data_IF_420398929728
#
_entry.id   IF_420398929728
#
_cell.length_a   1.000
_cell.length_b   1.000
_cell.length_c   1.000
_cell.angle_alpha   90.00
_cell.angle_beta   90.00
_cell.angle_gamma   90.00
#
_symmetry.space_group_name_H-M   'P 1'
#
loop_
_entity.id
_entity.type
_entity.pdbx_description
1 polymer ?
#
# COMPACT_ATOMS: atom_id res chain seq x y z
N UNK A 1 -6.09 0.67 -0.70
CA UNK A 1 -6.99 0.91 -0.18
C UNK A 1 -8.08 0.29 -0.30
N UNK A 2 -9.04 0.09 -1.88
CA UNK A 2 -9.93 -0.87 -2.52
C UNK A 2 -9.85 -1.73 -1.85
N UNK A 3 -9.05 -3.28 -1.58
CA UNK A 3 -9.25 -3.69 -1.51
C UNK A 3 -9.71 -4.22 0.18
N UNK A 4 -8.95 -3.29 0.76
CA UNK A 4 -9.00 -2.96 2.34
C UNK A 4 -10.45 -1.91 2.67
N UNK A 5 -11.20 -1.29 1.82
CA UNK A 5 -12.39 -0.78 1.73
C UNK A 5 -13.75 -1.84 1.60
N UNK A 6 -13.18 -2.54 0.99
CA UNK A 6 -14.22 -3.94 1.16
C UNK A 6 -14.29 -4.91 2.23
N UNK A 7 -13.18 -4.90 3.41
CA UNK A 7 -13.15 -5.63 4.02
C UNK A 7 -14.06 -4.77 5.62
N UNK A 8 -15.05 -5.56 6.84
CA UNK A 8 -15.33 -5.06 7.89
C UNK A 8 -14.64 -4.41 8.61
N UNK A 9 -13.77 -2.91 8.45
CA UNK A 9 -13.36 -2.58 9.56
C UNK A 9 -13.60 -1.53 9.96
N UNK A 10 -13.29 -1.08 11.84
CA UNK A 10 -13.87 -0.33 11.94
C UNK A 10 -13.68 1.47 11.24
N UNK A 11 -12.31 1.25 10.73
CA UNK A 11 -11.62 2.94 10.35
C UNK A 11 -10.44 1.98 8.96
N UNK A 12 -10.13 3.39 8.12
CA UNK A 12 -9.44 2.64 6.79
C UNK A 12 -8.71 4.70 7.15
N UNK A 13 -7.13 4.71 7.40
CA UNK A 13 -6.80 5.98 6.94
C UNK A 13 -5.69 5.06 5.67
N UNK A 14 -6.05 6.02 4.58
CA UNK A 14 -4.78 5.91 3.17
C UNK A 14 -4.04 7.46 3.97
N UNK A 15 -2.44 7.00 3.90
CA UNK A 15 -1.70 8.10 4.01
C UNK A 15 -0.54 8.83 2.66
N UNK A 16 -0.60 9.42 2.11
CA UNK A 16 -0.02 10.33 0.96
C UNK A 16 0.65 11.33 0.58
N UNK A 17 1.88 11.67 0.55
CA UNK A 17 2.09 13.11 0.20
C UNK A 17 1.53 13.66 -0.83
N UNK A 18 0.94 12.94 -1.88
CA UNK A 18 0.79 13.75 -2.93
C UNK A 18 -1.00 13.74 -2.73
N UNK A 19 -1.39 15.20 -3.33
CA UNK A 19 -2.97 14.94 -3.27
C UNK A 19 -4.04 14.77 -4.11
N UNK A 20 -3.36 14.41 -5.06
CA UNK A 20 -4.71 13.45 -6.40
C UNK A 20 -4.45 12.09 -5.96
N UNK A 21 -3.67 11.35 -5.34
CA UNK A 21 -3.47 10.15 -4.30
C UNK A 21 -4.21 10.36 -2.94
N UNK A 22 -4.64 11.20 -2.40
CA UNK A 22 -5.38 11.71 -1.23
C UNK A 22 -6.56 11.61 -1.60
N UNK A 23 -7.03 12.11 -2.62
CA UNK A 23 -8.46 11.99 -3.61
C UNK A 23 -8.56 10.72 -3.99
N UNK A 24 -8.15 10.13 -4.88
CA UNK A 24 -8.39 8.67 -4.98
C UNK A 24 -8.67 7.82 -3.85
N UNK A 25 -8.01 8.37 -2.86
CA UNK A 25 -7.77 7.44 -1.38
C UNK A 25 -9.85 7.75 -0.50
N UNK A 26 -9.74 8.58 -0.12
CA UNK A 26 -11.40 9.46 -0.44
C UNK A 26 -12.26 8.42 -1.36
N UNK A 27 -11.93 8.46 -2.66
CA UNK A 27 -13.19 7.96 -3.60
C UNK A 27 -13.18 6.84 -2.93
N UNK A 28 -12.56 5.95 -2.96
CA UNK A 28 -12.47 4.41 -2.55
C UNK A 28 -12.70 4.07 -0.84
N UNK A 29 -13.42 5.57 0.03
CA UNK A 29 -13.67 5.19 1.01
C UNK A 29 -12.84 5.31 2.90
N UNK A 30 -11.54 5.66 2.05
CA UNK A 30 -10.80 6.07 3.57
C UNK A 30 -10.91 7.34 3.99
N UNK A 31 -10.39 7.72 4.94
CA UNK A 31 -9.69 8.61 5.78
C UNK A 31 -8.34 8.74 4.42
N UNK A 32 -8.39 10.07 4.35
CA UNK A 32 -7.04 10.31 3.60
C UNK A 32 -6.07 11.50 4.09
N UNK A 33 -5.06 11.16 4.55
CA UNK A 33 -3.91 12.08 5.25
C UNK A 33 -3.16 12.83 4.79
N UNK A 34 -1.83 13.58 4.62
CA UNK A 34 -0.85 13.98 4.36
C UNK A 34 -0.17 13.68 5.87
N UNK A 35 1.75 13.21 5.46
CA UNK A 35 2.30 12.51 6.61
C UNK A 35 2.21 12.99 8.12
N UNK A 36 1.86 14.65 7.79
CA UNK A 36 2.33 15.83 9.19
C UNK A 36 0.73 15.41 9.60
N UNK A 37 -0.32 15.70 9.01
CA UNK A 37 -2.02 15.47 9.33
C UNK A 37 -1.78 14.10 9.98
N UNK A 38 -1.07 13.12 9.85
CA UNK A 38 -1.57 11.47 10.13
C UNK A 38 -0.44 11.45 11.68
N UNK A 39 0.62 12.29 11.68
CA UNK A 39 1.35 12.26 12.82
C UNK A 39 0.54 13.31 13.85
N UNK A 40 -0.21 14.20 13.88
CA UNK A 40 -0.19 15.40 14.11
C UNK A 40 -1.49 14.84 15.21
N UNK A 41 -2.51 14.11 14.31
CA UNK A 41 -3.81 13.48 14.49
C UNK A 41 -3.84 12.42 15.85
N UNK A 42 -2.61 12.04 15.97
CA UNK A 42 -2.18 10.95 17.19
C UNK A 42 -2.94 9.80 16.60
N UNK A 43 -3.14 9.68 15.38
CA UNK A 43 -3.95 8.79 14.87
C UNK A 43 -3.40 6.96 14.78
N UNK A 44 -2.26 7.17 15.88
CA UNK A 44 -1.47 6.24 16.23
C UNK A 44 -2.30 5.25 16.87
N UNK A 45 -3.45 4.61 16.16
CA UNK A 45 -3.71 2.99 16.65
C UNK A 45 -3.82 2.11 16.21
N UNK A 46 -2.99 2.11 14.41
CA UNK A 46 -3.32 1.22 13.50
C UNK A 46 -3.48 -0.22 14.13
N UNK A 47 -4.37 -1.28 14.26
CA UNK A 47 -3.70 -2.82 14.49
C UNK A 47 -2.91 -3.21 13.29
N UNK A 48 -3.19 -2.82 12.06
CA UNK A 48 -2.68 -2.99 11.12
C UNK A 48 -2.04 -2.30 10.32
N UNK A 49 -0.84 -1.60 9.62
CA UNK A 49 -0.60 -0.67 8.58
C UNK A 49 0.39 -2.00 7.44
N UNK A 50 -0.21 -1.35 6.34
CA UNK A 50 0.85 -1.23 5.02
C UNK A 50 1.53 -0.62 4.22
N UNK A 51 2.80 -0.40 4.62
CA UNK A 51 3.84 0.04 4.12
C UNK A 51 3.68 -0.11 2.48
N UNK A 52 3.76 1.02 1.66
CA UNK A 52 3.78 0.36 0.23
C UNK A 52 4.21 1.72 -0.48
N UNK A 53 5.05 2.45 0.13
CA UNK A 53 5.83 3.72 -0.64
C UNK A 53 6.75 3.68 -1.59
N UNK A 54 7.53 2.19 -1.02
CA UNK A 54 8.78 2.02 -1.51
C UNK A 54 10.01 3.38 -1.33
N UNK A 55 9.87 4.35 -0.45
CA UNK A 55 10.31 5.13 0.54
C UNK A 55 10.62 4.85 1.85
N UNK A 56 12.13 4.70 1.83
CA UNK A 56 12.67 4.77 3.85
C UNK A 56 11.89 5.37 4.52
N UNK A 57 11.47 6.27 4.71
CA UNK A 57 10.82 7.09 5.59
C UNK A 57 9.13 6.33 5.65
N UNK A 58 8.85 6.16 4.80
CA UNK A 58 7.69 5.81 5.23
C UNK A 58 7.73 4.41 5.68
N UNK A 59 8.58 3.48 5.97
CA UNK A 59 8.33 2.31 7.18
C UNK A 59 8.86 3.15 8.61
N UNK A 60 9.10 4.54 8.61
CA UNK A 60 9.45 5.42 9.76
C UNK A 60 8.05 5.18 10.17
N UNK A 61 7.41 6.40 9.32
CA UNK A 61 5.77 6.80 9.63
C UNK A 61 5.31 5.83 10.10
N UNK A 62 5.21 4.39 9.20
CA UNK A 62 4.43 3.00 9.29
C UNK A 62 3.93 2.51 10.85
N UNK A 63 5.84 2.57 11.61
CA UNK A 63 5.88 2.15 12.39
C UNK A 63 5.32 3.20 13.70
N UNK A 64 5.27 4.78 13.54
CA UNK A 64 5.03 5.53 14.47
C UNK A 64 3.67 5.51 14.19
N UNK A 65 2.86 5.62 13.00
CA UNK A 65 1.14 5.37 13.46
C UNK A 65 0.31 3.83 13.50
N UNK A 66 1.19 2.66 13.61
CA UNK A 66 1.04 1.66 14.29
C UNK A 66 0.70 1.46 15.55
N UNK A 67 -0.50 0.87 16.18
CA UNK A 67 -0.81 0.91 17.80
C UNK A 67 0.33 -0.28 18.22
N UNK A 68 -0.20 -0.85 19.67
CA UNK A 68 0.75 -1.41 20.74
C UNK A 68 0.28 -3.22 20.01
N UNK A 69 1.31 -3.53 19.96
CA UNK A 69 1.05 -4.92 19.21
C UNK A 69 0.07 -4.97 18.13
N UNK A 70 0.38 -3.81 17.31
CA UNK A 70 0.03 -3.72 15.88
C UNK A 70 1.36 -4.47 14.98
N UNK A 71 0.71 -4.26 13.47
CA UNK A 71 1.70 -4.82 12.36
C UNK A 71 1.75 -4.42 11.57
N UNK A 72 3.05 -4.01 11.27
CA UNK A 72 3.35 -3.31 9.85
C UNK A 72 3.48 -4.37 8.71
N UNK A 73 2.93 -4.37 7.59
CA UNK A 73 3.20 -5.26 6.43
C UNK A 73 3.92 -4.84 5.32
N UNK A 74 5.39 -4.66 5.28
CA UNK A 74 5.88 -4.26 4.27
C UNK A 74 5.75 -5.24 2.95
N UNK A 75 5.04 -4.51 2.51
CA UNK A 75 4.62 -4.65 0.61
C UNK A 75 5.68 -3.92 -0.28
N UNK A 76 6.46 -2.98 -0.08
CA UNK A 76 7.20 -2.37 -0.77
C UNK A 76 8.66 -3.20 -0.71
N UNK A 77 9.14 -2.59 -2.01
CA UNK A 77 10.75 -2.77 -2.34
C UNK A 77 11.46 -1.79 -2.68
N UNK A 78 12.55 -1.64 -1.60
CA UNK A 78 13.06 -0.52 -1.49
C UNK A 78 14.49 -0.68 -2.40
N UNK A 79 15.09 -1.99 -3.04
CA UNK A 79 15.78 -2.36 -4.12
C UNK A 79 17.36 -1.47 -3.13
N UNK A 80 18.18 -0.98 -3.46
CA UNK A 80 19.01 -0.53 -2.46
C UNK A 80 19.18 0.26 -1.48
N UNK A 81 18.25 1.04 -1.04
CA UNK A 81 17.64 2.30 -0.49
C UNK A 81 17.95 1.76 1.04
N UNK A 82 19.43 2.12 1.81
CA UNK A 82 19.39 2.12 3.30
C UNK A 82 18.16 2.57 4.04
N UNK A 83 17.44 2.07 4.76
CA UNK A 83 16.57 2.21 5.66
C UNK A 83 17.29 2.20 6.95
N UNK A 84 16.76 4.02 7.78
CA UNK A 84 17.16 3.70 9.11
C UNK A 84 16.01 3.74 9.77
N UNK A 85 16.25 2.84 10.67
CA UNK A 85 14.64 3.03 11.69
C UNK A 85 14.96 3.31 13.25
N UNK A 86 14.41 4.18 13.72
CA UNK A 86 14.45 3.90 15.85
C UNK A 86 13.59 2.63 16.22
N UNK A 87 14.60 1.82 16.13
CA UNK A 87 13.72 0.54 17.11
C UNK A 87 14.24 0.47 18.73
N UNK A 88 14.71 1.51 18.83
CA UNK A 88 14.72 1.79 20.46
C UNK A 88 13.52 2.30 21.02
N UNK A 89 12.96 3.23 20.27
CA UNK A 89 11.64 3.98 19.99
C UNK A 89 10.45 3.01 20.37
N UNK A 90 9.62 3.61 19.93
CA UNK A 90 8.29 3.09 19.83
C UNK A 90 8.15 2.12 19.51
N UNK A 91 8.68 1.22 18.28
CA UNK A 91 8.89 -0.33 17.62
C UNK A 91 9.18 -1.15 19.20
N UNK A 92 9.87 -0.59 19.63
CA UNK A 92 10.46 -1.61 21.38
C UNK A 92 9.24 -1.77 22.28
N UNK A 93 8.86 -0.50 22.63
CA UNK A 93 8.35 -0.08 23.79
C UNK A 93 6.76 -0.71 23.28
N UNK A 94 6.11 -0.38 21.86
CA UNK A 94 5.20 -0.83 21.81
C UNK A 94 4.72 -2.22 20.95
N UNK A 95 5.76 -3.24 21.30
CA UNK A 95 5.74 -4.93 20.56
C UNK A 95 4.99 -4.74 19.25
N UNK A 96 5.98 -3.76 18.48
CA UNK A 96 4.73 -3.77 16.65
C UNK A 96 6.31 -4.83 15.72
N UNK A 97 5.34 -5.74 15.57
CA UNK A 97 5.47 -6.43 14.22
C UNK A 97 5.86 -5.82 13.24
N UNK A 98 7.07 -6.28 12.56
CA UNK A 98 7.38 -5.74 11.10
C UNK A 98 7.88 -7.09 10.05
N UNK A 99 6.79 -7.29 9.43
CA UNK A 99 6.08 -8.19 8.42
C UNK A 99 6.87 -8.15 7.06
N UNK A 100 7.83 -8.46 6.48
CA UNK A 100 7.65 -8.85 5.08
C UNK A 100 6.79 -9.90 3.88
N UNK A 101 6.92 -9.20 3.12
CA UNK A 101 5.72 -10.05 2.64
C UNK A 101 6.46 -10.02 0.81
N UNK A 102 6.05 -11.65 0.50
CA UNK A 102 6.65 -11.70 -0.95
C UNK A 102 5.76 -12.46 -1.88
N UNK A 103 5.62 -11.94 -3.21
CA UNK A 103 3.97 -12.50 -3.66
C UNK A 103 5.20 -14.31 -4.37
N UNK A 104 5.95 -14.24 -4.19
CA UNK A 104 6.08 -15.53 -5.06
C UNK A 104 5.81 -16.74 -3.68
N UNK A 105 6.18 -16.48 -2.79
CA UNK A 105 6.07 -17.38 -1.41
C UNK A 105 4.74 -17.39 -1.05
N UNK A 106 4.28 -18.34 -0.29
CA UNK A 106 2.89 -18.95 0.73
C UNK A 106 4.36 -19.25 2.19
N UNK A 107 3.71 -18.05 3.23
CA UNK A 107 4.42 -18.02 4.67
C UNK A 107 3.93 -19.45 4.93
N UNK A 108 5.22 -20.51 5.75
CA UNK A 108 4.91 -21.30 6.35
C UNK A 108 3.40 -22.26 6.77
N UNK A 109 3.60 -20.93 7.40
CA UNK A 109 2.04 -21.53 8.64
C UNK A 109 0.90 -21.57 7.91
N UNK A 110 1.02 -20.98 6.71
CA UNK A 110 -0.03 -21.55 5.66
C UNK A 110 -0.15 -22.20 4.45
N UNK A 111 1.02 -23.23 4.59
CA UNK A 111 0.59 -24.01 3.20
C UNK A 111 -0.11 -25.25 3.57
N UNK A 112 -0.38 -25.52 5.03
CA UNK A 112 -1.73 -26.59 5.34
C UNK A 112 -2.86 -25.83 4.97
N UNK A 113 -3.26 -25.07 4.10
CA UNK A 113 -4.69 -24.40 3.93
C UNK A 113 -4.70 -23.65 2.85
N UNK A 114 -3.33 -23.41 2.72
CA UNK A 114 -3.52 -22.13 0.99
C UNK A 114 -2.27 -23.00 -0.07
N UNK A 115 -3.03 -22.98 -0.94
CA UNK A 115 -2.11 -23.23 -2.29
C UNK A 115 -1.88 -21.90 -3.56
N UNK A 116 -1.01 -22.06 -4.25
CA UNK A 116 -1.05 -20.75 -5.10
C UNK A 116 -2.47 -20.54 -6.00
N UNK A 117 -3.08 -21.92 -6.52
CA UNK A 117 -4.09 -21.79 -6.56
C UNK A 117 -5.38 -21.24 -6.28
N UNK A 118 -5.92 -21.57 -4.82
CA UNK A 118 -6.68 -20.67 -3.94
C UNK A 118 -6.50 -19.26 -4.07
N UNK A 119 -4.99 -19.10 -3.63
CA UNK A 119 -4.86 -17.35 -3.05
C UNK A 119 -4.94 -17.18 -4.67
N UNK A 120 -4.91 -17.52 -6.00
CA UNK A 120 -5.26 -16.80 -7.12
C UNK A 120 -6.71 -16.74 -7.78
N UNK A 121 -7.69 -17.41 -7.13
CA UNK A 121 -9.33 -17.73 -7.09
C UNK A 121 -9.65 -16.66 -6.02
N UNK A 122 -8.74 -16.27 -4.88
CA UNK A 122 -9.69 -15.48 -3.78
C UNK A 122 -8.76 -13.90 -4.68
N UNK A 123 -7.73 -13.48 -5.30
CA UNK A 123 -7.65 -12.78 -6.18
C UNK A 123 -8.68 -12.02 -7.12
N UNK A 124 -8.86 -13.18 -8.05
CA UNK A 124 -9.70 -13.18 -8.99
C UNK A 124 -11.29 -12.75 -8.58
N UNK A 125 -11.74 -13.15 -7.18
CA UNK A 125 -12.66 -12.96 -6.22
C UNK A 125 -12.60 -11.32 -6.60
N UNK A 126 -11.21 -10.91 -5.47
CA UNK A 126 -11.86 -9.49 -5.28
C UNK A 126 -11.15 -8.44 -5.75
N UNK A 127 -10.46 -8.95 -7.29
CA UNK A 127 -11.00 -8.11 -8.55
C UNK A 127 -12.07 -7.93 -9.09
N UNK A 128 -13.00 -8.31 -9.03
CA UNK A 128 -14.59 -8.59 -9.55
C UNK A 128 -15.33 -7.73 -8.92
N UNK A 129 -14.91 -7.58 -6.84
CA UNK A 129 -15.33 -6.66 -6.02
C UNK A 129 -15.10 -5.32 -5.67
N UNK A 130 -13.67 -5.46 -6.21
CA UNK A 130 -13.18 -3.75 -6.11
C UNK A 130 -13.16 -3.13 -7.20
N UNK A 131 -13.65 -3.57 -8.39
CA UNK A 131 -13.33 -3.19 -10.20
C UNK A 131 -12.09 -2.21 -9.77
N UNK A 132 -10.90 -2.97 -10.21
CA UNK A 132 -9.41 -2.14 -9.91
C UNK A 132 -9.65 -1.37 -11.47
N UNK A 133 -10.65 -1.43 -12.54
CA UNK A 133 -10.52 -0.85 -13.90
C UNK A 133 -10.81 0.34 -13.28
N UNK A 134 -12.14 1.17 -12.24
CA UNK A 134 -11.80 1.99 -12.21
C UNK A 134 -10.32 3.24 -11.89
N UNK A 135 -9.13 2.50 -11.34
CA UNK A 135 -8.19 3.08 -11.14
C UNK A 135 -7.27 3.25 -12.29
N UNK A 136 -7.45 3.15 -13.56
CA UNK A 136 -7.17 3.04 -14.53
C UNK A 136 -7.35 4.37 -15.53
N UNK A 137 -6.21 5.54 -15.11
CA UNK A 137 -6.00 6.64 -15.98
C UNK A 137 -6.09 6.63 -17.19
N UNK A 138 -4.83 6.14 -17.72
CA UNK A 138 -4.11 6.44 -19.07
C UNK A 138 -4.27 4.56 -19.67
N UNK A 139 -4.91 5.11 -20.64
CA UNK A 139 -4.58 4.00 -21.84
C UNK A 139 -3.18 4.69 -23.22
N UNK A 140 -2.57 3.73 -23.18
CA UNK A 140 -1.58 4.29 -24.41
C UNK A 140 -0.93 3.38 -25.15
N UNK A 141 -0.69 3.07 -26.78
CA UNK A 141 -0.35 1.97 -27.34
C UNK A 141 1.12 2.32 -26.94
N UNK A 142 1.59 0.51 -27.30
CA UNK A 142 2.56 -0.16 -26.71
C UNK A 142 3.60 0.56 -27.47
N UNK A 143 3.90 1.45 -28.42
CA UNK A 143 4.46 1.76 -29.52
C UNK A 143 5.14 3.30 -28.33
N UNK A 144 3.65 4.14 -27.58
CA UNK A 144 4.34 5.35 -26.26
C UNK A 144 4.83 4.95 -25.10
N UNK A 145 5.09 3.49 -25.00
CA UNK A 145 5.33 3.13 -23.73
C UNK A 145 6.37 4.13 -22.65
N UNK A 146 7.52 4.84 -23.53
CA UNK A 146 8.45 6.17 -22.97
C UNK A 146 7.69 7.50 -22.58
N UNK A 147 6.64 7.48 -22.86
CA UNK A 147 5.51 8.49 -22.56
C UNK A 147 5.13 8.03 -20.99
N UNK A 148 4.34 6.75 -21.15
CA UNK A 148 4.02 6.30 -20.08
C UNK A 148 5.16 6.18 -18.49
N UNK A 149 5.80 5.70 -18.85
CA UNK A 149 7.61 5.72 -18.24
C UNK A 149 7.95 6.89 -17.95
N UNK A 150 7.94 7.91 -18.31
CA UNK A 150 8.30 9.77 -18.39
C UNK A 150 6.98 9.94 -17.52
N UNK A 151 5.57 9.86 -17.83
CA UNK A 151 4.59 10.44 -16.92
C UNK A 151 4.64 9.82 -15.30
N UNK A 152 5.00 8.71 -14.91
CA UNK A 152 5.37 8.38 -13.81
C UNK A 152 6.20 8.58 -12.88
N UNK A 153 7.19 8.59 -13.73
CA UNK A 153 8.86 9.66 -13.22
C UNK A 153 8.13 11.22 -12.63
N UNK A 154 8.13 11.98 -13.34
CA UNK A 154 8.16 13.18 -13.59
C UNK A 154 6.86 13.52 -13.04
N UNK A 155 5.61 13.19 -13.12
CA UNK A 155 4.50 13.39 -12.88
C UNK A 155 3.39 12.80 -11.75
N UNK A 156 3.65 11.63 -10.67
CA UNK A 156 3.54 10.83 -10.21
C UNK A 156 2.35 10.98 -9.56
N UNK A 157 1.61 12.47 -9.59
CA UNK A 157 0.49 12.37 -9.34
C UNK A 157 -0.57 12.29 -10.10
N UNK A 158 -0.15 12.36 -11.36
CA UNK A 158 -1.30 12.36 -12.70
C UNK A 158 -1.76 11.19 -12.95
N UNK A 159 -0.97 9.59 -12.51
CA UNK A 159 -1.44 8.50 -13.26
C UNK A 159 -1.39 7.99 -11.90
N UNK A 160 -2.51 7.12 -11.81
CA UNK A 160 -2.80 5.71 -10.57
C UNK A 160 -2.31 4.46 -11.42
N UNK A 161 -2.92 4.15 -12.38
CA UNK A 161 -2.81 3.32 -13.03
C UNK A 161 -2.13 3.54 -14.61
N UNK A 162 -1.64 3.39 -15.71
CA UNK A 162 -1.52 2.93 -16.96
C UNK A 162 -1.58 1.31 -17.51
N UNK A 163 -1.96 1.57 -18.65
CA UNK A 163 -2.26 0.61 -18.99
C UNK A 163 -1.45 0.81 -20.71
N UNK A 164 -0.92 -0.28 -21.10
CA UNK A 164 -0.17 -0.48 -22.29
C UNK A 164 -1.05 -1.16 -23.20
N UNK A 165 -1.74 -0.57 -24.29
CA UNK A 165 -2.65 -1.34 -25.35
C UNK A 165 -1.93 -1.92 -26.78
N UNK A 166 -2.20 -2.65 -26.96
CA UNK A 166 -1.50 -3.79 -28.10
C UNK A 166 -2.27 -3.57 -29.51
N UNK A 167 -2.22 -3.83 -30.61
CA UNK A 167 -2.79 -3.85 -32.26
C UNK A 167 -3.71 -4.93 -32.14
#
# INVERSE_FOLDING_TARGET
TALLAAMPLASLTAVDPLAERRQWAQRLGAVALTPEDALADNAAAADLTYELSGNPRGLDLAIALTGDYGRVVIGSWYGRKPVALDLGGRFHRAHIHLIGTQVSNLAPEWRGRWMKERRLEVAWEMIRRCRPQQLITHHLPLARATEAYRLLDEQPGQAIQIVLTYP
#
